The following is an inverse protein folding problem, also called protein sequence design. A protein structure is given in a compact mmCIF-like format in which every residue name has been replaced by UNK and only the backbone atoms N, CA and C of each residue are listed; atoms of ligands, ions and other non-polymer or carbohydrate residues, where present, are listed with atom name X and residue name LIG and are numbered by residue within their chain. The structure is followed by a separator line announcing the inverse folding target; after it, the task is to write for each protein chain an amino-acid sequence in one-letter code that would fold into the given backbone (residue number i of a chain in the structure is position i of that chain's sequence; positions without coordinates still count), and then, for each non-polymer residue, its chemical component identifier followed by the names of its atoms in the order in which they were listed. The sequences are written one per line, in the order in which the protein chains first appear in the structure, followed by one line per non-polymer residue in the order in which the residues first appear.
data_IF_722390871326
#
_entry.id   IF_722390871326
#
_cell.length_a   1.000
_cell.length_b   1.000
_cell.length_c   1.000
_cell.angle_alpha   90.00
_cell.angle_beta   90.00
_cell.angle_gamma   90.00
#
_symmetry.space_group_name_H-M   'P 1'
#
loop_
_entity.id
_entity.type
_entity.pdbx_description
1 polymer ?
#
# COMPACT_ATOMS: atom_id res chain seq x y z
N UNK A 1 -16.72 -15.94 -7.69
CA UNK A 1 -16.90 -16.14 -5.92
C UNK A 1 -16.69 -14.70 -5.78
N UNK A 2 -17.81 -14.23 -4.68
CA UNK A 2 -17.38 -13.21 -3.95
C UNK A 2 -16.58 -13.38 -2.46
N UNK A 3 -15.79 -12.88 -1.84
CA UNK A 3 -15.39 -13.00 -0.20
C UNK A 3 -16.10 -12.64 0.78
N UNK A 4 -15.97 -13.41 1.57
CA UNK A 4 -16.36 -13.36 2.73
C UNK A 4 -16.64 -12.21 3.45
N UNK A 5 -17.70 -11.63 4.22
CA UNK A 5 -16.92 -10.30 4.40
C UNK A 5 -15.61 -10.55 5.79
N UNK A 6 -15.94 -11.38 6.67
CA UNK A 6 -14.09 -11.60 7.23
C UNK A 6 -12.91 -11.80 6.47
N UNK A 7 -12.79 -12.26 5.21
CA UNK A 7 -11.84 -12.58 4.54
C UNK A 7 -11.96 -10.92 3.74
N UNK A 8 -12.82 -10.07 3.20
CA UNK A 8 -12.57 -8.72 3.06
C UNK A 8 -11.81 -7.68 3.78
N UNK A 9 -12.54 -7.86 5.44
CA UNK A 9 -11.84 -7.18 6.32
C UNK A 9 -10.10 -7.69 6.69
N UNK A 10 -9.93 -8.98 6.50
CA UNK A 10 -8.32 -9.32 6.39
C UNK A 10 -7.97 -8.87 5.55
N UNK A 11 -8.68 -8.38 3.80
CA UNK A 11 -7.32 -8.42 2.75
C UNK A 11 -7.42 -6.65 2.91
N UNK A 12 -8.55 -5.85 3.30
CA UNK A 12 -7.99 -4.44 3.56
C UNK A 12 -6.87 -4.12 4.68
N UNK A 13 -6.83 -5.33 5.66
CA UNK A 13 -6.27 -5.01 6.68
C UNK A 13 -4.73 -5.08 6.29
N UNK A 14 -4.49 -6.33 5.54
CA UNK A 14 -2.90 -6.78 4.61
C UNK A 14 -2.96 -5.38 3.60
N UNK A 15 -3.42 -5.18 2.42
CA UNK A 15 -3.17 -3.59 2.17
C UNK A 15 -2.95 -2.45 2.69
N UNK A 16 -3.73 -2.14 4.25
CA UNK A 16 -3.28 -0.94 4.71
C UNK A 16 -1.63 -1.00 5.16
N UNK A 17 -1.03 -2.63 6.00
CA UNK A 17 -0.54 -2.85 6.50
C UNK A 17 0.81 -2.72 5.46
N UNK A 18 0.77 -3.27 4.22
CA UNK A 18 2.07 -2.85 2.95
C UNK A 18 1.85 -1.48 2.32
N UNK A 19 0.91 -0.78 2.92
CA UNK A 19 0.64 0.63 2.01
C UNK A 19 1.87 1.23 3.37
N UNK A 20 1.58 1.00 4.65
CA UNK A 20 2.41 1.46 5.93
C UNK A 20 3.88 0.90 5.65
N UNK A 21 4.47 -0.35 5.43
CA UNK A 21 5.55 -0.25 5.34
C UNK A 21 6.30 -0.30 4.29
N UNK A 22 5.69 0.28 3.14
CA UNK A 22 5.94 1.09 2.10
C UNK A 22 6.83 2.56 2.21
N UNK A 23 5.37 3.21 3.30
CA UNK A 23 5.64 4.58 3.32
C UNK A 23 6.78 4.41 4.60
N UNK A 24 7.17 3.19 5.18
CA UNK A 24 8.42 3.46 6.49
C UNK A 24 9.62 3.07 5.67
N UNK A 25 9.56 2.29 4.61
CA UNK A 25 10.75 2.58 3.72
C UNK A 25 11.46 3.20 2.86
N UNK A 26 9.97 4.28 2.58
CA UNK A 26 10.45 5.39 1.49
C UNK A 26 11.46 6.40 2.75
N UNK A 27 10.72 6.53 4.08
CA UNK A 27 11.38 7.39 5.16
C UNK A 27 12.65 6.76 5.07
N UNK A 28 13.01 5.76 5.66
CA UNK A 28 14.18 5.19 5.76
C UNK A 28 15.07 5.46 4.13
N UNK A 29 14.72 4.79 3.33
CA UNK A 29 15.69 5.49 2.27
C UNK A 29 15.84 6.98 1.79
N UNK A 30 14.83 7.75 2.56
CA UNK A 30 14.99 9.35 2.53
C UNK A 30 16.52 9.42 3.39
N UNK A 31 15.99 9.02 4.50
CA UNK A 31 16.79 9.46 5.64
C UNK A 31 18.34 8.73 5.40
N UNK A 32 18.50 7.24 4.89
CA UNK A 32 19.54 7.25 4.21
C UNK A 32 20.72 7.76 2.84
N UNK A 33 19.97 9.01 2.83
CA UNK A 33 20.16 9.13 1.31
C UNK A 33 20.20 8.87 0.14
N UNK A 34 19.32 7.10 0.14
CA UNK A 34 19.49 6.02 -0.91
C UNK A 34 18.38 6.27 -1.93
N UNK A 35 17.31 7.08 -1.34
CA UNK A 35 15.74 7.56 -2.33
C UNK A 35 16.56 8.05 -3.62
N UNK A 36 16.46 7.28 -4.45
CA UNK A 36 16.93 7.68 -5.99
C UNK A 36 15.41 8.41 -6.42
N UNK A 37 15.80 9.32 -7.08
CA UNK A 37 14.12 9.94 -7.76
C UNK A 37 13.10 8.26 -8.51
N UNK A 38 14.12 7.59 -9.43
CA UNK A 38 13.86 6.12 -9.95
C UNK A 38 12.84 5.30 -8.98
N UNK A 39 13.72 5.41 -7.89
CA UNK A 39 13.28 4.61 -6.82
C UNK A 39 11.91 5.35 -6.15
N UNK A 40 12.24 6.73 -5.46
CA UNK A 40 10.85 7.21 -5.09
C UNK A 40 9.63 7.27 -5.92
N UNK A 41 9.71 7.47 -7.62
CA UNK A 41 8.85 7.13 -8.42
C UNK A 41 8.30 5.86 -8.51
N UNK A 42 8.84 4.60 -8.53
CA UNK A 42 8.44 3.37 -8.07
C UNK A 42 7.65 3.08 -7.05
N UNK A 43 8.22 3.53 -5.74
CA UNK A 43 6.96 3.78 -4.33
C UNK A 43 5.85 4.56 -4.43
N UNK A 44 5.94 5.39 -5.16
CA UNK A 44 4.86 6.68 -5.41
C UNK A 44 3.94 5.74 -6.32
N UNK A 45 4.36 5.06 -7.25
CA UNK A 45 3.36 4.25 -8.26
C UNK A 45 2.67 2.90 -7.54
N UNK A 46 3.49 2.16 -6.51
CA UNK A 46 3.19 1.06 -5.51
C UNK A 46 1.95 2.04 -4.41
N UNK A 47 2.27 2.71 -3.91
CA UNK A 47 1.46 3.55 -3.01
C UNK A 47 0.34 3.70 -3.82
N UNK A 48 0.10 4.74 -4.52
CA UNK A 48 -1.07 4.70 -5.33
C UNK A 48 -2.06 3.59 -6.02
N UNK A 49 -1.05 2.70 -6.27
CA UNK A 49 -1.73 1.24 -6.61
C UNK A 49 -2.76 1.03 -5.33
N UNK A 50 -1.74 0.59 -4.47
CA UNK A 50 -2.50 0.19 -3.05
C UNK A 50 -3.02 0.68 -2.52
N UNK A 51 -3.31 2.38 -2.74
CA UNK A 51 -4.63 3.15 -2.14
C UNK A 51 -6.10 2.78 -2.95
N UNK A 52 -5.56 2.55 -4.46
CA UNK A 52 -6.78 1.98 -5.21
C UNK A 52 -7.08 0.82 -4.88
N UNK A 53 -6.58 -0.25 -4.45
CA UNK A 53 -6.89 -1.20 -4.03
C UNK A 53 -8.03 -1.31 -2.25
N UNK A 54 -6.90 -0.11 -1.80
CA UNK A 54 -8.08 0.14 -0.57
C UNK A 54 -9.15 0.85 -0.82
N UNK A 55 -9.73 1.67 -1.65
CA UNK A 55 -10.75 2.31 -1.98
C UNK A 55 -11.75 1.06 -2.72
N UNK A 56 -11.17 0.09 -3.27
CA UNK A 56 -12.07 -0.53 -3.95
C UNK A 56 -12.58 -1.95 -2.76
N UNK A 57 -11.85 -2.21 -1.96
CA UNK A 57 -11.98 -2.86 -1.15
C UNK A 57 -13.05 -2.52 0.31
N UNK A 58 -12.94 -0.94 0.11
CA UNK A 58 -13.54 -0.01 1.00
C UNK A 58 -15.10 -0.26 0.16
N UNK A 59 -15.42 -0.25 -0.93
CA UNK A 59 -16.59 0.12 -1.51
C UNK A 59 -17.37 -1.67 -1.07
N UNK A 60 -16.59 -2.60 -1.12
CA UNK A 60 -17.66 -4.00 -1.26
C UNK A 60 -18.03 -4.07 0.23
N UNK A 61 -17.69 -3.31 1.24
CA UNK A 61 -17.85 -3.40 2.74
C UNK A 61 -19.00 -2.99 2.88
#
# INVERSE_FOLDING_TARGET
MAYTTEQESWILNQIKKERKQLQDDRAALRQSEQLTEGKAYQIEKELEFLRYLEIQNRMHI
#
